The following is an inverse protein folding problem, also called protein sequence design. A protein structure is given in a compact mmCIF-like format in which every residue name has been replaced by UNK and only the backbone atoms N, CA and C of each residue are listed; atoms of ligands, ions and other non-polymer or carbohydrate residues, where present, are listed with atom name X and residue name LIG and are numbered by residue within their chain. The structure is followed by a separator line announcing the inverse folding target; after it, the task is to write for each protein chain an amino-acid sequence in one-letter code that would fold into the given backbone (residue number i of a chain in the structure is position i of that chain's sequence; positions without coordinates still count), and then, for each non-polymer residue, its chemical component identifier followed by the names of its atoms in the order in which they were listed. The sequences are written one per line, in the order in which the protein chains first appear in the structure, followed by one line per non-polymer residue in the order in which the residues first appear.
data_IF_193285198084
#
_entry.id   IF_193285198084
#
_cell.length_a   1.000
_cell.length_b   1.000
_cell.length_c   1.000
_cell.angle_alpha   90.00
_cell.angle_beta   90.00
_cell.angle_gamma   90.00
#
_symmetry.space_group_name_H-M   'P 1'
#
loop_
_entity.id
_entity.type
_entity.pdbx_description
1 polymer ?
#
# COMPACT_ATOMS: atom_id res chain seq x y z
N UNK A 1 -12.52 1.08 21.20
CA UNK A 1 -10.96 1.36 20.43
C UNK A 1 -11.93 2.02 19.48
N UNK A 2 -11.53 3.49 18.54
CA UNK A 2 -11.65 3.95 17.48
C UNK A 2 -11.03 2.83 17.15
N UNK A 3 -11.65 2.74 15.49
CA UNK A 3 -10.74 1.66 14.44
C UNK A 3 -10.14 2.79 13.81
N UNK A 4 -9.29 2.91 13.28
CA UNK A 4 -7.99 3.57 12.24
C UNK A 4 -7.28 2.83 11.41
N UNK A 5 -6.99 3.82 10.40
CA UNK A 5 -5.64 3.16 9.14
C UNK A 5 -5.29 4.19 9.09
N UNK A 6 -4.04 3.64 8.87
CA UNK A 6 -2.94 4.37 7.59
C UNK A 6 -2.48 4.10 6.83
N UNK A 7 -2.50 5.28 5.86
CA UNK A 7 -2.69 5.14 4.33
C UNK A 7 -1.39 5.75 3.78
N UNK A 8 0.05 5.05 3.66
CA UNK A 8 1.34 5.43 3.03
C UNK A 8 1.32 5.37 1.78
N UNK A 9 1.17 6.68 0.98
CA UNK A 9 1.49 6.93 -0.27
C UNK A 9 -0.25 7.39 -1.34
N UNK A 10 -0.49 7.88 0.05
CA UNK A 10 -1.92 8.41 -0.77
C UNK A 10 -2.20 9.01 -1.70
N UNK A 11 -2.83 9.00 -2.85
CA UNK A 11 -3.39 9.52 -3.80
C UNK A 11 -4.81 9.19 -4.39
N UNK A 12 -4.97 9.90 -5.80
CA UNK A 12 -6.13 9.91 -6.61
C UNK A 12 -6.80 8.20 -6.73
N UNK A 13 -7.29 6.98 -6.46
CA UNK A 13 -7.42 5.63 -7.22
C UNK A 13 -7.56 4.81 -6.06
N UNK A 14 -6.83 4.13 -6.14
CA UNK A 14 -7.00 2.89 -4.71
C UNK A 14 -6.79 3.73 -3.21
N UNK A 15 -5.89 4.54 -3.57
CA UNK A 15 -5.83 4.94 -2.02
C UNK A 15 -6.84 6.17 -1.20
N UNK A 16 -7.59 6.50 -2.77
CA UNK A 16 -8.81 7.56 -2.23
C UNK A 16 -9.90 6.59 -1.94
N UNK A 17 -10.10 5.47 -3.14
CA UNK A 17 -11.21 4.28 -2.71
C UNK A 17 -11.20 3.83 -1.40
N UNK A 18 -9.81 3.60 -0.89
CA UNK A 18 -9.40 3.02 0.26
C UNK A 18 -9.75 3.73 1.68
N UNK A 19 -8.99 5.17 1.72
CA UNK A 19 -9.44 6.26 2.31
C UNK A 19 -11.33 6.22 2.49
N UNK A 20 -11.68 6.14 1.55
CA UNK A 20 -13.27 6.63 1.74
C UNK A 20 -14.18 5.50 1.97
N UNK A 21 -13.77 4.41 1.91
CA UNK A 21 -14.46 3.25 2.37
C UNK A 21 -14.18 3.29 3.85
N UNK A 22 -12.93 2.98 4.19
CA UNK A 22 -12.60 3.46 5.68
C UNK A 22 -13.61 4.14 6.77
N UNK A 23 -13.57 5.59 6.04
CA UNK A 23 -14.74 6.37 6.61
C UNK A 23 -15.61 6.32 6.77
N UNK A 24 -16.11 5.97 5.32
CA UNK A 24 -17.94 5.08 5.67
C UNK A 24 -17.72 4.17 6.41
N UNK A 25 -16.99 3.22 6.86
CA UNK A 25 -17.43 2.38 7.81
C UNK A 25 -16.63 2.92 9.38
N UNK A 26 -16.43 4.20 9.08
CA UNK A 26 -16.29 5.05 10.65
C UNK A 26 -14.65 4.61 11.58
N UNK A 27 -14.03 4.61 10.27
CA UNK A 27 -12.65 4.85 10.91
C UNK A 27 -11.84 5.81 10.54
N UNK A 28 -10.85 6.12 11.87
CA UNK A 28 -10.54 7.04 11.47
C UNK A 28 -9.54 7.40 10.58
N UNK A 29 -9.06 8.34 9.81
CA UNK A 29 -8.37 8.20 8.45
C UNK A 29 -6.96 8.97 8.81
N UNK A 30 -5.96 8.28 8.40
CA UNK A 30 -4.55 9.11 8.12
C UNK A 30 -3.89 9.34 7.00
N UNK A 31 -3.71 9.66 6.32
CA UNK A 31 -2.94 9.74 4.99
C UNK A 31 -1.72 9.97 4.88
N UNK A 32 -1.17 9.70 4.40
CA UNK A 32 0.35 10.33 4.31
C UNK A 32 0.77 10.12 2.91
N UNK A 33 1.52 11.35 1.99
CA UNK A 33 2.26 11.46 1.03
C UNK A 33 3.35 12.56 0.69
N UNK A 34 4.34 12.50 0.40
CA UNK A 34 5.25 13.69 -0.18
C UNK A 34 4.53 15.35 -0.46
N UNK A 35 3.95 15.30 -1.26
CA UNK A 35 2.80 16.38 -1.43
C UNK A 35 1.67 16.00 -0.98
N UNK A 36 0.86 16.86 0.09
CA UNK A 36 -0.57 16.81 0.70
C UNK A 36 -1.48 17.70 0.00
N UNK A 37 -1.00 18.80 -0.61
CA UNK A 37 -2.33 19.41 -1.05
C UNK A 37 -2.95 18.70 -2.17
N UNK A 38 -2.61 17.69 -3.07
CA UNK A 38 -3.23 17.26 -3.65
C UNK A 38 -4.42 16.28 -3.14
N UNK A 39 -4.08 16.32 -1.74
CA UNK A 39 -4.68 15.26 -0.65
C UNK A 39 -6.33 15.84 0.19
N UNK A 40 -6.31 17.36 -0.04
CA UNK A 40 -6.87 18.30 0.75
C UNK A 40 -8.82 17.62 0.47
N UNK A 41 -9.01 17.76 -0.74
CA UNK A 41 -10.60 17.62 -1.26
C UNK A 41 -10.92 15.92 -0.39
N UNK A 42 -10.01 15.00 -0.54
CA UNK A 42 -9.72 13.82 -0.06
C UNK A 42 -10.07 13.56 1.87
N UNK A 43 -8.85 14.59 1.81
CA UNK A 43 -8.84 14.77 3.55
C UNK A 43 -10.00 15.52 4.13
N UNK A 44 -10.87 16.79 3.74
CA UNK A 44 -11.96 17.13 3.60
C UNK A 44 -13.21 16.06 4.22
N UNK A 45 -13.27 15.07 2.35
CA UNK A 45 -14.45 14.39 2.57
C UNK A 45 -14.48 12.81 3.45
N UNK A 46 -13.10 12.73 3.88
CA UNK A 46 -12.82 11.64 4.62
C UNK A 46 -12.77 12.19 6.34
N UNK A 47 -12.89 13.34 6.45
CA UNK A 47 -12.07 13.94 7.96
C UNK A 47 -10.54 13.30 8.52
N UNK A 48 -10.03 12.93 7.38
CA UNK A 48 -8.86 12.13 7.12
C UNK A 48 -7.43 13.17 8.02
N UNK A 49 -6.91 13.09 8.70
CA UNK A 49 -5.80 13.56 8.97
C UNK A 49 -4.21 13.56 8.00
N UNK A 50 -3.70 14.60 7.34
CA UNK A 50 -3.14 14.90 6.32
C UNK A 50 -1.37 14.89 6.64
N UNK A 51 -0.83 13.90 6.52
CA UNK A 51 1.15 13.79 6.90
C UNK A 51 2.09 14.09 5.66
N UNK A 52 2.94 15.05 5.50
CA UNK A 52 4.00 15.35 4.70
C UNK A 52 4.81 14.31 4.97
N UNK A 53 5.41 13.00 4.22
CA UNK A 53 5.75 11.85 4.55
C UNK A 53 6.73 11.46 3.28
N UNK A 54 7.91 11.26 3.30
CA UNK A 54 8.53 10.56 2.15
C UNK A 54 8.90 8.98 2.61
N UNK A 55 8.08 8.20 2.13
CA UNK A 55 8.55 7.02 3.38
C UNK A 55 9.93 6.39 2.82
N UNK A 56 11.11 6.78 1.68
CA UNK A 56 12.17 6.19 1.68
C UNK A 56 12.99 6.66 2.66
N UNK A 57 12.55 7.88 3.57
CA UNK A 57 13.45 8.88 4.37
C UNK A 57 13.23 8.32 5.87
N UNK A 58 13.96 7.54 6.67
CA UNK A 58 13.71 7.07 8.30
C UNK A 58 13.17 8.39 9.15
N UNK A 59 13.70 9.69 8.72
CA UNK A 59 13.13 10.50 9.79
C UNK A 59 11.54 10.94 9.37
N UNK A 60 11.15 10.60 8.69
CA UNK A 60 9.70 11.14 7.67
C UNK A 60 9.00 10.07 8.11
N UNK A 61 10.08 8.91 8.10
CA UNK A 61 8.86 7.26 8.73
C UNK A 61 8.70 8.17 10.17
N UNK A 62 9.42 8.13 10.75
CA UNK A 62 9.84 7.94 12.35
C UNK A 62 8.79 8.88 12.76
N UNK A 63 9.35 10.61 12.28
CA UNK A 63 7.77 11.76 12.45
C UNK A 63 6.46 11.38 12.49
N UNK A 64 6.42 10.55 11.08
CA UNK A 64 5.01 10.15 10.94
C UNK A 64 4.66 9.26 12.10
N UNK A 65 5.18 8.57 12.26
CA UNK A 65 4.43 7.70 13.17
C UNK A 65 4.36 8.59 15.08
N UNK A 66 5.49 8.99 15.18
CA UNK A 66 5.44 9.82 16.19
C UNK A 66 4.14 10.93 16.37
N UNK A 67 3.65 11.23 15.15
CA UNK A 67 2.28 12.26 15.11
C UNK A 67 1.52 11.80 15.02
N UNK A 68 1.08 10.18 14.71
CA UNK A 68 -0.14 9.19 14.81
C UNK A 68 0.00 8.76 16.31
N UNK A 69 0.91 8.89 17.23
CA UNK A 69 0.96 8.03 18.55
C UNK A 69 0.13 9.29 19.49
N UNK A 70 0.60 10.59 18.66
CA UNK A 70 -0.11 12.08 19.88
C UNK A 70 -1.19 11.96 19.15
N UNK A 71 -2.04 12.29 17.76
CA UNK A 71 -3.08 12.47 17.39
C UNK A 71 -4.17 10.99 17.16
N UNK A 72 -3.84 9.71 16.76
CA UNK A 72 -4.70 8.54 16.31
C UNK A 72 -3.89 7.64 17.12
N UNK A 73 -3.10 7.50 18.10
CA UNK A 73 -2.85 6.14 18.38
C UNK A 73 -2.23 5.26 17.37
N UNK A 74 -2.51 4.25 17.97
CA UNK A 74 -1.98 3.05 17.05
C UNK A 74 -3.12 2.32 15.79
N UNK A 75 -2.49 2.89 14.64
CA UNK A 75 -3.72 2.46 13.39
C UNK A 75 -3.73 1.20 13.84
N UNK A 76 -4.97 0.60 13.69
CA UNK A 76 -5.38 -0.69 13.08
C UNK A 76 -5.28 -1.36 11.91
N UNK A 77 -5.23 -0.77 10.90
CA UNK A 77 -4.70 -1.21 9.43
C UNK A 77 -3.55 0.07 9.24
N UNK A 78 -2.63 -0.48 8.13
CA UNK A 78 -1.80 0.03 7.89
C UNK A 78 -1.62 -0.32 6.68
N UNK A 79 -2.02 0.52 5.40
CA UNK A 79 -1.36 0.24 4.08
C UNK A 79 -0.42 0.96 3.13
N UNK A 80 0.62 0.40 2.72
CA UNK A 80 2.01 0.30 2.32
C UNK A 80 1.94 0.23 0.41
N UNK A 81 1.18 1.75 -0.54
CA UNK A 81 1.26 2.03 -1.35
C UNK A 81 1.73 1.90 -2.29
N UNK A 82 3.24 3.06 -1.65
CA UNK A 82 4.11 3.49 -2.22
C UNK A 82 5.03 2.75 -3.62
N UNK A 83 5.40 2.99 -4.93
CA UNK A 83 5.88 2.43 -6.00
C UNK A 83 6.61 3.45 -6.37
N UNK A 84 7.88 2.88 -7.49
CA UNK A 84 8.43 4.27 -8.20
C UNK A 84 8.88 2.94 -9.43
N UNK A 85 8.47 3.11 -10.55
CA UNK A 85 8.89 2.71 -11.96
C UNK A 85 9.70 3.50 -12.52
N UNK A 86 11.13 2.57 -12.97
CA UNK A 86 11.97 3.18 -14.03
C UNK A 86 12.09 1.74 -15.15
N UNK A 87 11.50 2.53 -16.90
CA UNK A 87 11.59 1.49 -17.39
C UNK A 87 12.50 1.78 -18.15
N UNK A 88 13.52 0.61 -19.06
CA UNK A 88 14.43 0.94 -19.70
C UNK A 88 15.36 -0.48 -20.14
N UNK A 89 15.75 -0.38 -21.31
CA UNK A 89 16.68 -1.53 -21.50
C UNK A 89 18.23 -1.33 -20.34
N UNK A 90 18.64 -2.84 -19.61
CA UNK A 90 18.99 -2.46 -18.50
C UNK A 90 20.46 -1.30 -19.15
N UNK A 91 21.52 -1.80 -19.79
CA UNK A 91 22.34 -0.68 -19.79
C UNK A 91 21.88 0.82 -20.38
N UNK A 92 20.77 0.69 -20.30
CA UNK A 92 20.52 2.45 -20.32
C UNK A 92 20.02 3.10 -18.78
N UNK A 93 19.73 1.87 -17.85
CA UNK A 93 19.30 2.53 -16.88
C UNK A 93 20.45 3.31 -15.95
N UNK A 94 19.58 4.46 -15.22
CA UNK A 94 20.77 5.30 -14.09
C UNK A 94 20.96 4.52 -12.91
N UNK A 95 21.81 4.43 -12.33
CA UNK A 95 21.85 3.66 -11.46
C UNK A 95 21.25 4.48 -9.66
N UNK A 96 21.71 5.55 -9.84
CA UNK A 96 20.74 6.17 -8.61
C UNK A 96 19.53 6.40 -8.72
N UNK A 97 18.96 6.40 -10.11
CA UNK A 97 17.49 6.58 -9.87
C UNK A 97 16.84 5.25 -9.80
N UNK A 98 17.82 4.42 -10.06
CA UNK A 98 17.28 2.39 -9.51
C UNK A 98 17.00 2.30 -8.21
N UNK A 99 18.30 2.99 -7.27
CA UNK A 99 18.64 2.99 -6.34
C UNK A 99 17.11 3.76 -5.22
N UNK A 100 17.35 4.69 -5.88
CA UNK A 100 15.61 5.74 -5.02
C UNK A 100 14.21 4.92 -5.80
N UNK A 101 14.20 4.71 -6.99
CA UNK A 101 12.70 3.44 -7.18
C UNK A 101 13.06 2.22 -6.29
N UNK A 102 14.18 2.07 -5.92
CA UNK A 102 13.96 0.44 -4.97
C UNK A 102 13.94 1.06 -3.42
N UNK A 103 14.41 2.22 -3.08
CA UNK A 103 14.18 3.06 -1.83
C UNK A 103 12.66 3.38 -1.61
N UNK A 104 11.88 3.45 -2.64
CA UNK A 104 10.59 3.76 -2.31
C UNK A 104 9.83 2.79 -2.85
N UNK A 105 9.81 1.55 -3.11
CA UNK A 105 9.49 0.21 -3.39
C UNK A 105 9.30 -0.12 -2.07
N UNK A 106 10.51 -0.32 -1.91
CA UNK A 106 11.00 -1.92 -0.69
C UNK A 106 11.72 -1.29 0.78
N UNK A 107 12.54 -0.49 0.24
CA UNK A 107 12.96 -0.48 1.47
C UNK A 107 12.18 0.54 2.56
N UNK A 108 11.36 1.19 2.02
CA UNK A 108 10.57 2.67 2.22
C UNK A 108 9.18 1.51 3.48
N UNK A 109 8.32 0.56 2.64
CA UNK A 109 7.71 -0.53 2.79
C UNK A 109 8.17 -1.56 4.12
N UNK A 110 9.19 -1.75 4.59
CA UNK A 110 10.52 -1.87 5.25
C UNK A 110 10.37 -0.94 6.76
N UNK A 111 10.73 0.00 6.48
CA UNK A 111 10.55 1.37 7.33
C UNK A 111 8.84 1.77 8.29
N UNK A 112 8.11 1.50 7.37
CA UNK A 112 6.74 1.25 7.58
C UNK A 112 6.70 0.44 8.52
N UNK A 113 6.45 -0.90 8.05
CA UNK A 113 6.20 -1.69 8.16
C UNK A 113 6.93 -2.40 10.02
N UNK A 114 8.34 -1.89 9.96
CA UNK A 114 8.79 -2.03 11.36
C UNK A 114 8.21 -0.62 12.67
N UNK A 115 7.66 -0.08 12.21
CA UNK A 115 7.22 1.33 12.95
C UNK A 115 5.87 0.88 13.26
N UNK A 116 4.87 0.24 12.25
CA UNK A 116 3.86 -0.55 13.00
C UNK A 116 3.65 -1.74 13.71
N UNK A 117 5.00 -2.56 13.22
CA UNK A 117 4.82 -4.01 14.14
C UNK A 117 5.16 -3.18 15.65
N UNK A 118 6.67 -2.72 15.98
CA UNK A 118 6.57 -1.80 16.81
C UNK A 118 5.70 -1.50 17.91
N UNK A 119 4.70 -0.96 17.26
CA UNK A 119 3.51 -0.41 17.92
C UNK A 119 2.41 -1.24 18.52
N UNK A 120 1.86 -2.26 17.21
CA UNK A 120 1.39 -3.31 17.15
C UNK A 120 1.35 -3.96 17.68
N UNK A 121 2.53 -4.67 17.80
CA UNK A 121 3.05 -6.18 19.24
C UNK A 121 2.92 -5.28 20.55
N UNK A 122 2.95 -3.97 20.75
CA UNK A 122 2.70 -3.90 22.25
C UNK A 122 1.02 -3.47 22.79
N UNK A 123 0.17 -3.12 21.37
CA UNK A 123 -1.08 -3.75 21.42
C UNK A 123 -1.52 -4.72 21.41
N UNK A 124 -1.10 -5.83 20.83
CA UNK A 124 -1.44 -7.40 20.77
C UNK A 124 -2.39 -7.80 19.41
N UNK A 125 -2.54 -6.54 18.50
CA UNK A 125 -2.95 -6.81 17.27
C UNK A 125 -2.78 -5.96 16.26
N UNK A 126 -2.94 -5.94 15.05
CA UNK A 126 -3.04 -5.08 13.48
C UNK A 126 -2.96 -5.39 12.02
N UNK A 127 -3.35 -4.65 11.62
CA UNK A 127 -2.83 -5.31 10.43
C UNK A 127 -1.80 -4.62 9.45
N UNK A 128 -0.97 -5.20 8.37
CA UNK A 128 -0.04 -4.65 7.93
C UNK A 128 0.10 -4.62 6.50
N UNK A 129 -0.85 -4.01 5.63
CA UNK A 129 -0.89 -4.54 4.04
C UNK A 129 0.12 -3.66 3.24
N UNK A 130 0.47 -4.66 2.01
CA UNK A 130 1.29 -4.36 0.78
C UNK A 130 1.05 -4.13 -0.36
N UNK A 131 0.62 -3.10 -1.07
CA UNK A 131 0.40 -3.37 -2.85
C UNK A 131 1.17 -3.75 -3.48
N UNK A 132 1.00 -4.81 -3.80
CA UNK A 132 2.24 -5.43 -4.58
C UNK A 132 1.98 -5.43 -6.39
N UNK A 133 2.56 -5.93 -6.93
CA UNK A 133 1.82 -5.80 -8.53
C UNK A 133 2.13 -7.31 -9.45
N UNK A 134 1.79 -7.56 -10.23
CA UNK A 134 2.14 -8.78 -11.47
C UNK A 134 3.83 -8.76 -11.20
N UNK A 135 4.59 -7.39 -11.30
CA UNK A 135 5.82 -8.00 -11.21
C UNK A 135 6.75 -7.83 -10.22
N UNK A 136 5.57 -8.09 -8.80
CA UNK A 136 6.25 -8.94 -7.54
C UNK A 136 6.55 -10.60 -8.24
N UNK A 137 6.00 -10.86 -9.00
CA UNK A 137 5.74 -12.50 -9.29
C UNK A 137 6.06 -13.03 -10.16
N UNK A 138 6.38 -12.13 -11.73
CA UNK A 138 6.88 -12.32 -12.77
C UNK A 138 7.38 -11.02 -13.30
N UNK A 139 9.08 -11.66 -13.72
CA UNK A 139 9.87 -10.36 -14.33
C UNK A 139 8.90 -9.98 -15.74
N UNK A 140 9.12 -8.60 -16.47
CA UNK A 140 8.98 -8.27 -17.60
C UNK A 140 10.22 -7.45 -18.01
N UNK A 141 10.41 -7.90 -19.28
CA UNK A 141 11.43 -6.72 -20.08
C UNK A 141 11.10 -5.66 -20.18
N UNK A 142 12.52 -5.05 -20.20
CA UNK A 142 12.41 -2.99 -19.64
C UNK A 142 11.75 -2.80 -18.46
N UNK A 143 11.77 -4.37 -17.55
CA UNK A 143 11.02 -3.46 -16.40
C UNK A 143 12.21 -4.31 -14.88
N UNK A 144 13.15 -4.23 -15.07
CA UNK A 144 14.16 -4.95 -14.41
C UNK A 144 13.74 -3.92 -12.74
N UNK A 145 13.91 -2.76 -12.65
CA UNK A 145 13.89 -1.58 -11.49
C UNK A 145 12.58 -2.48 -10.30
N UNK A 146 11.43 -1.95 -11.59
CA UNK A 146 10.00 -2.19 -10.35
C UNK A 146 10.23 -3.97 -10.65
N UNK A 147 10.71 -4.75 -11.35
CA UNK A 147 10.30 -6.21 -11.12
C UNK A 147 11.00 -6.67 -9.24
N UNK A 148 12.47 -6.00 -9.11
CA UNK A 148 13.33 -6.01 -8.07
C UNK A 148 12.52 -5.71 -7.11
N UNK A 149 12.19 -4.32 -6.99
CA UNK A 149 11.58 -3.57 -5.92
C UNK A 149 9.80 -3.98 -5.46
N UNK A 150 9.08 -4.60 -6.85
CA UNK A 150 8.16 -5.84 -6.09
C UNK A 150 8.28 -6.84 -5.74
N UNK A 151 9.62 -7.58 -6.11
CA UNK A 151 10.01 -8.97 -5.68
C UNK A 151 10.39 -8.98 -4.13
N UNK A 152 10.94 -7.69 -3.87
CA UNK A 152 11.96 -7.45 -2.48
C UNK A 152 10.68 -7.31 -1.67
N UNK A 153 9.76 -6.27 -1.93
CA UNK A 153 8.24 -6.05 -1.10
C UNK A 153 7.61 -7.48 -1.10
N UNK A 154 7.64 -8.21 -1.73
CA UNK A 154 6.54 -9.42 -1.85
C UNK A 154 7.68 -10.65 -0.59
N UNK A 155 8.98 -10.69 -0.89
CA UNK A 155 9.62 -11.53 0.10
C UNK A 155 9.37 -10.60 1.46
N UNK A 156 9.39 -9.34 1.65
CA UNK A 156 9.31 -9.04 3.26
C UNK A 156 8.39 -9.02 3.79
N UNK A 157 6.88 -9.29 2.71
CA UNK A 157 5.97 -9.26 3.17
C UNK A 157 5.43 -10.84 3.77
N UNK A 158 5.87 -11.99 2.85
CA UNK A 158 6.13 -13.33 3.00
C UNK A 158 7.23 -13.35 4.27
N UNK A 159 8.02 -12.79 4.72
CA UNK A 159 8.54 -13.10 5.77
C UNK A 159 8.22 -12.10 7.23
N UNK A 160 7.54 -11.13 6.61
CA UNK A 160 6.40 -10.99 7.83
C UNK A 160 5.33 -11.21 8.40
N UNK A 161 4.61 -12.28 7.55
CA UNK A 161 3.62 -12.86 7.63
C UNK A 161 3.76 -14.19 8.72
N UNK A 162 5.03 -14.94 8.42
CA UNK A 162 5.43 -15.87 9.04
C UNK A 162 5.93 -15.28 10.72
N UNK A 163 6.35 -14.37 10.98
CA UNK A 163 7.41 -14.00 11.98
C UNK A 163 5.76 -13.36 12.59
N UNK A 164 4.73 -12.53 12.24
CA UNK A 164 3.78 -11.67 12.86
C UNK A 164 2.74 -12.44 13.46
N UNK A 165 1.95 -13.44 12.44
CA UNK A 165 0.71 -13.72 12.10
C UNK A 165 0.43 -14.76 13.91
N UNK A 166 1.74 -15.61 14.24
CA UNK A 166 1.68 -16.18 15.51
C UNK A 166 1.72 -14.96 16.40
N UNK A 167 1.83 -13.68 16.34
CA UNK A 167 2.05 -12.38 17.49
C UNK A 167 0.52 -11.88 17.00
N UNK A 168 -0.57 -12.61 16.50
CA UNK A 168 -1.89 -11.72 16.00
C UNK A 168 -1.71 -10.43 14.93
N UNK A 169 -0.74 -10.20 14.78
CA UNK A 169 -0.64 -9.19 13.59
C UNK A 169 -1.01 -9.89 12.25
N UNK A 170 -1.86 -9.66 11.47
CA UNK A 170 -2.30 -9.99 10.34
C UNK A 170 -1.52 -9.19 8.86
N UNK A 171 -0.73 -10.09 7.97
CA UNK A 171 0.40 -9.12 7.35
C UNK A 171 -0.52 -9.45 5.72
N UNK A 172 -0.88 -8.61 4.60
CA UNK A 172 -1.18 -9.29 3.48
C UNK A 172 -0.93 -8.61 2.63
N UNK A 173 -0.42 -9.09 1.42
CA UNK A 173 0.49 -8.62 0.04
C UNK A 173 -0.86 -9.02 -0.89
N UNK A 174 -1.23 -7.49 -2.02
CA UNK A 174 -2.27 -7.74 -2.76
C UNK A 174 -1.47 -7.73 -3.89
N UNK A 175 -1.57 -8.83 -4.80
CA UNK A 175 -0.38 -8.64 -6.07
C UNK A 175 -1.56 -8.11 -7.25
N UNK A 176 -1.42 -7.06 -7.73
CA UNK A 176 -2.19 -6.19 -8.42
C UNK A 176 -1.78 -6.39 -10.07
N UNK A 177 -2.54 -7.63 -10.55
CA UNK A 177 -2.38 -8.13 -11.83
C UNK A 177 -3.07 -7.24 -13.13
N UNK A 178 -3.11 -5.96 -13.59
CA UNK A 178 -3.76 -5.42 -14.50
C UNK A 178 -3.27 -3.85 -14.18
N UNK A 179 -4.58 -3.02 -14.99
CA UNK A 179 -4.07 -1.70 -14.93
C UNK A 179 -5.75 -0.94 -14.12
N UNK A 180 -5.51 -0.58 -13.32
CA UNK A 180 -6.52 0.29 -12.25
C UNK A 180 -6.93 1.41 -13.31
N UNK A 181 -8.18 1.29 -13.01
CA UNK A 181 -9.04 2.44 -13.36
C UNK A 181 -8.64 3.47 -12.97
N UNK A 182 -8.92 4.98 -13.48
CA UNK A 182 -8.21 6.04 -13.25
C UNK A 182 -8.84 7.04 -14.20
N UNK A 183 -10.27 8.26 -13.35
CA UNK A 183 -10.16 9.16 -14.32
C UNK A 183 -9.92 10.27 -14.19
N UNK A 184 -8.64 10.42 -14.12
CA UNK A 184 -7.08 11.32 -13.94
C UNK A 184 -6.45 10.97 -15.42
N UNK A 185 -6.12 9.67 -15.55
CA UNK A 185 -5.04 9.21 -16.56
C UNK A 185 -5.84 8.58 -17.64
N UNK A 186 -5.63 9.38 -19.12
CA UNK A 186 -6.07 9.27 -19.92
C UNK A 186 -6.62 7.64 -20.58
N UNK A 187 -5.17 7.07 -20.18
CA UNK A 187 -4.78 5.64 -20.31
C UNK A 187 -5.43 4.67 -19.48
N UNK A 188 -5.93 5.17 -18.58
CA UNK A 188 -6.53 4.23 -17.91
C UNK A 188 -8.04 4.58 -17.74
N UNK A 189 -8.65 4.71 -18.42
CA UNK A 189 -9.87 4.47 -18.49
C UNK A 189 -11.21 3.61 -18.92
N UNK A 190 -10.34 2.19 -19.68
CA UNK A 190 -11.08 1.47 -19.46
C UNK A 190 -12.32 1.60 -20.66
N UNK A 191 -12.38 0.29 -21.18
CA UNK A 191 -13.42 0.18 -22.61
C UNK A 191 -15.11 0.09 -22.34
N UNK A 192 -14.80 -0.26 -20.76
CA UNK A 192 -16.44 -0.36 -20.15
C UNK A 192 -16.68 -2.21 -20.26
N UNK A 193 -15.99 -3.00 -20.41
CA UNK A 193 -15.94 -4.30 -20.22
C UNK A 193 -15.24 -5.11 -19.08
N UNK A 194 -14.40 -4.29 -17.84
CA UNK A 194 -13.83 -4.48 -16.69
C UNK A 194 -12.85 -4.90 -17.03
N UNK A 195 -12.45 -4.70 -18.50
CA UNK A 195 -10.89 -4.97 -18.46
C UNK A 195 -9.51 -4.34 -17.75
N UNK A 196 -10.46 -3.54 -16.59
CA UNK A 196 -9.52 -2.77 -16.14
C UNK A 196 -10.05 -2.89 -14.83
N UNK A 197 -8.57 -3.02 -13.55
CA UNK A 197 -9.37 -3.26 -12.40
C UNK A 197 -10.02 -2.04 -11.75
N UNK A 198 -11.02 -2.15 -11.24
CA UNK A 198 -12.19 -1.20 -10.02
C UNK A 198 -11.02 -0.64 -8.64
N UNK A 199 -11.03 0.29 -8.91
CA UNK A 199 -10.53 0.97 -7.59
C UNK A 199 -11.06 1.04 -6.33
N UNK A 200 -12.59 0.75 -6.60
CA UNK A 200 -13.28 0.88 -5.21
C UNK A 200 -13.72 -1.32 -4.93
N UNK A 201 -13.80 -1.69 -5.92
CA UNK A 201 -13.55 -3.05 -5.66
C UNK A 201 -12.20 -3.89 -4.92
N UNK A 202 -11.05 -3.29 -5.66
CA UNK A 202 -9.83 -3.78 -4.66
C UNK A 202 -10.05 -3.11 -3.39
N UNK A 203 -10.21 -2.13 -3.09
CA UNK A 203 -10.16 -1.32 -1.44
C UNK A 203 -11.79 -2.07 -1.02
N UNK A 204 -12.58 -2.63 -1.69
CA UNK A 204 -13.29 -3.79 -0.40
C UNK A 204 -12.40 -4.96 -0.16
N UNK A 205 -11.71 -5.61 -1.31
CA UNK A 205 -11.05 -7.03 -1.16
C UNK A 205 -9.78 -6.54 0.42
N UNK A 206 -9.49 -5.31 0.37
CA UNK A 206 -8.49 -4.84 1.42
C UNK A 206 -9.25 -4.82 2.64
N UNK A 207 -10.48 -4.41 2.62
CA UNK A 207 -11.48 -4.42 3.91
C UNK A 207 -11.56 -5.71 4.28
N UNK A 208 -12.23 -6.38 3.58
CA UNK A 208 -12.38 -8.04 3.59
C UNK A 208 -10.97 -9.08 4.54
N UNK A 209 -10.27 -8.33 3.72
CA UNK A 209 -8.77 -9.48 4.10
C UNK A 209 -8.48 -8.73 5.04
N UNK A 210 -8.74 -7.90 5.66
CA UNK A 210 -8.46 -7.08 7.20
C UNK A 210 -9.48 -7.75 8.25
N UNK A 211 -10.79 -7.81 7.59
CA UNK A 211 -11.41 -8.56 8.72
C UNK A 211 -11.62 -10.13 8.48
N UNK A 212 -10.44 -11.02 7.58
CA UNK A 212 -10.91 -12.38 7.88
C UNK A 212 -10.42 -12.50 9.29
N UNK A 213 -11.25 -13.60 9.54
CA UNK A 213 -11.05 -14.36 10.61
C UNK A 213 -9.85 -15.32 11.17
N UNK A 214 -9.06 -15.02 12.31
CA UNK A 214 -7.66 -14.97 11.89
C UNK A 214 -7.14 -16.75 12.60
N UNK A 215 -8.13 -17.87 12.18
CA UNK A 215 -8.32 -19.26 11.77
C UNK A 215 -8.03 -19.67 10.50
N UNK A 216 -8.21 -18.60 9.03
CA UNK A 216 -8.14 -18.78 8.16
C UNK A 216 -7.54 -17.54 7.47
N UNK A 217 -6.41 -16.70 7.72
CA UNK A 217 -5.55 -15.58 7.58
C UNK A 217 -4.87 -16.20 6.47
N UNK A 218 -5.11 -15.26 5.25
CA UNK A 218 -4.08 -15.18 3.71
C UNK A 218 -3.22 -14.31 4.36
N UNK A 219 -2.36 -14.67 3.42
CA UNK A 219 -0.79 -13.57 3.35
C UNK A 219 -0.70 -13.06 1.80
N UNK A 220 -1.39 -13.71 0.89
CA UNK A 220 -1.23 -13.23 -0.02
C UNK A 220 -2.43 -13.23 -1.39
N UNK A 221 -3.30 -12.37 -1.86
CA UNK A 221 -3.93 -12.38 -3.01
C UNK A 221 -3.94 -12.01 -4.14
N UNK A 222 -4.39 -12.00 -5.30
CA UNK A 222 -3.83 -11.79 -6.26
C UNK A 222 -5.43 -11.03 -7.05
N UNK A 223 -5.02 -10.04 -7.80
CA UNK A 223 -6.55 -9.00 -8.54
C UNK A 223 -6.27 -8.88 -9.62
N UNK A 224 -6.87 -9.04 -10.54
CA UNK A 224 -6.78 -9.04 -11.96
C UNK A 224 -8.27 -8.73 -12.48
N UNK A 225 -7.89 -8.34 -13.87
CA UNK A 225 -9.71 -8.40 -14.72
C UNK A 225 -9.75 -10.26 -14.87
N UNK A 226 -11.16 -9.85 -14.87
CA UNK A 226 -11.46 -10.97 -15.24
C UNK A 226 -10.98 -11.30 -17.57
N UNK A 227 -10.87 -10.68 -17.79
CA UNK A 227 -9.90 -10.33 -19.66
C UNK A 227 -8.63 -10.59 -19.01
N UNK A 228 -7.86 -10.49 -18.14
CA UNK A 228 -6.90 -10.31 -18.14
C UNK A 228 -5.98 -12.09 -18.56
N UNK A 229 -5.07 -12.54 -19.64
CA UNK A 229 -4.01 -13.48 -19.68
C UNK A 229 -3.64 -13.38 -18.83
N UNK A 230 -2.97 -15.25 -18.58
CA UNK A 230 -1.93 -15.54 -17.76
C UNK A 230 -0.66 -15.76 -18.38
#
# INVERSE_FOLDING_TARGET
MNRSVLIVGAGSGLSSSLAMQCANLGMDVALAARNIEKLEDLGTQTRASLHKCDASKIEDVHRLFKDLDEKLGIPELVVYNPSARLRGAIETLDPEKTKEALEVTCFGAFLVAQQAAKRMLKRGSGSIFFTGASAGVKGFANSSVFAMGKFGLRGLAQALARELHPKNIHIGHFVIDGGIKSNVRSDRKGNGNYDMLDPDEIARTYLQFHDQHKSAWAWEVELRPWVETF
#
